data_IF_844694834123
#
_entry.id   IF_844694834123
#
_cell.length_a   1.000
_cell.length_b   1.000
_cell.length_c   1.000
_cell.angle_alpha   90.00
_cell.angle_beta   90.00
_cell.angle_gamma   90.00
#
_symmetry.space_group_name_H-M   'P 1'
#
loop_
_entity.id
_entity.type
_entity.pdbx_description
1 polymer ?
#
# COMPACT_ATOMS: atom_id res chain seq x y z
N UNK A 1 -0.04 1.94 6.93
CA UNK A 1 -0.20 1.27 5.77
C UNK A 1 0.77 2.19 4.65
N UNK A 2 1.49 1.64 4.10
CA UNK A 2 2.80 2.32 2.51
C UNK A 2 1.85 2.73 1.58
N UNK A 3 0.23 3.02 1.72
CA UNK A 3 -0.31 3.79 0.37
C UNK A 3 -0.10 5.15 -0.03
N UNK A 4 -0.14 5.81 -1.75
CA UNK A 4 0.27 6.88 -1.84
C UNK A 4 -0.77 7.91 -1.37
N UNK A 5 -0.44 8.69 -0.98
CA UNK A 5 -1.73 9.91 0.50
C UNK A 5 -1.29 10.98 0.16
N UNK A 6 -2.14 12.31 -0.32
CA UNK A 6 -1.33 13.32 0.25
C UNK A 6 -1.06 13.51 1.64
N UNK A 7 -2.07 13.36 2.22
CA UNK A 7 -2.49 13.89 3.47
C UNK A 7 -1.40 12.85 4.39
N UNK A 8 -0.81 11.53 4.07
CA UNK A 8 -0.09 11.12 5.27
C UNK A 8 1.28 10.88 4.61
N UNK A 9 1.63 11.30 3.54
CA UNK A 9 2.79 11.18 2.56
C UNK A 9 2.67 12.27 1.29
N UNK A 10 2.73 13.67 1.53
CA UNK A 10 2.49 14.70 1.38
C UNK A 10 3.81 14.77 0.09
N UNK A 11 4.46 15.63 -0.48
CA UNK A 11 5.41 15.54 -1.60
C UNK A 11 6.46 15.77 -1.09
N UNK A 12 6.72 16.87 0.48
CA UNK A 12 7.34 16.93 0.88
C UNK A 12 8.10 15.83 1.89
N UNK A 13 7.66 14.86 1.96
CA UNK A 13 7.59 13.83 2.81
C UNK A 13 8.42 12.73 2.16
N UNK A 14 7.77 12.52 0.74
CA UNK A 14 8.49 11.88 -0.37
C UNK A 14 9.47 11.97 -0.47
N UNK A 15 9.79 13.18 -1.17
CA UNK A 15 11.26 14.00 -1.16
C UNK A 15 12.20 13.68 -0.22
N UNK A 16 11.58 13.53 1.11
CA UNK A 16 12.72 13.46 2.12
C UNK A 16 14.01 12.00 2.21
N UNK A 17 15.25 12.46 1.90
CA UNK A 17 16.11 11.19 1.89
C UNK A 17 15.85 9.86 2.84
N UNK A 18 15.54 10.69 4.70
CA UNK A 18 15.60 10.07 5.51
C UNK A 18 14.29 8.51 5.07
N UNK A 19 12.89 8.90 4.77
CA UNK A 19 11.80 8.76 4.05
C UNK A 19 12.10 7.27 3.29
N UNK A 20 13.18 7.81 2.17
CA UNK A 20 13.39 7.10 0.93
C UNK A 20 14.09 5.98 1.54
N UNK A 21 15.19 6.03 2.38
CA UNK A 21 15.94 5.03 3.04
C UNK A 21 15.08 4.12 3.94
N UNK A 22 14.45 4.76 4.60
CA UNK A 22 13.05 3.85 5.56
C UNK A 22 12.45 2.94 4.50
N UNK A 23 11.60 3.80 3.63
CA UNK A 23 10.49 2.85 2.72
C UNK A 23 11.64 1.87 2.04
N UNK A 24 12.67 1.86 1.22
CA UNK A 24 13.89 0.46 0.84
C UNK A 24 14.26 -0.40 1.94
N UNK A 25 14.11 -0.04 2.79
CA UNK A 25 14.45 -0.62 4.20
C UNK A 25 13.40 -1.55 4.57
N UNK A 26 12.04 -0.94 4.98
CA UNK A 26 11.15 -1.62 5.52
C UNK A 26 10.45 -2.28 4.65
N UNK A 27 9.99 -1.44 3.22
CA UNK A 27 8.97 -2.11 2.68
C UNK A 27 9.19 -2.55 1.25
N UNK A 28 9.37 -3.68 0.92
CA UNK A 28 10.19 -5.24 0.00
C UNK A 28 9.38 -4.29 -1.31
N UNK A 29 8.40 -3.81 -1.74
CA UNK A 29 7.88 -3.22 -2.81
C UNK A 29 9.04 -1.90 -3.21
N UNK A 30 9.53 -1.46 -2.27
CA UNK A 30 10.41 -0.18 -2.58
C UNK A 30 10.18 1.05 -2.82
N UNK A 31 8.61 1.06 -2.80
CA UNK A 31 7.82 2.59 -2.74
C UNK A 31 6.20 2.36 -2.41
N UNK A 32 5.39 3.79 -2.39
CA UNK A 32 4.26 3.65 -2.08
C UNK A 32 3.22 2.70 -2.89
N UNK A 33 2.52 2.56 -2.23
CA UNK A 33 1.20 1.65 -3.37
C UNK A 33 0.54 2.75 -3.72
N UNK A 34 0.23 2.90 -5.29
CA UNK A 34 -0.52 3.73 -5.55
C UNK A 34 -2.03 3.48 -5.12
N UNK A 35 -2.46 5.09 -5.17
CA UNK A 35 -4.29 4.92 -4.82
C UNK A 35 -4.92 4.22 -6.38
N UNK A 36 -4.36 4.12 -7.24
CA UNK A 36 -5.20 3.08 -7.90
C UNK A 36 -4.72 1.91 -8.28
N UNK A 37 -3.75 1.02 -7.64
CA UNK A 37 -3.72 0.03 -7.07
C UNK A 37 -4.56 -0.34 -5.83
N UNK A 38 -4.26 0.63 -5.00
CA UNK A 38 -5.78 0.28 -3.68
C UNK A 38 -6.95 0.16 -4.39
N UNK A 39 -7.22 0.97 -4.95
CA UNK A 39 -8.97 1.12 -6.15
C UNK A 39 -9.31 -0.19 -6.73
N UNK A 40 -8.10 -0.52 -7.48
CA UNK A 40 -8.00 -1.86 -8.05
C UNK A 40 -8.12 -2.84 -7.55
N UNK A 41 -7.63 -3.14 -5.93
CA UNK A 41 -7.78 -4.17 -5.16
C UNK A 41 -9.26 -4.05 -4.28
N UNK A 42 -9.75 -2.87 -4.18
CA UNK A 42 -11.24 -2.70 -3.55
C UNK A 42 -12.06 -3.17 -4.91
N UNK A 43 -11.80 -2.59 -6.22
CA UNK A 43 -12.81 -2.94 -7.18
C UNK A 43 -12.76 -4.75 -6.99
N UNK A 44 -11.82 -5.56 -6.83
CA UNK A 44 -11.63 -6.82 -7.05
C UNK A 44 -12.33 -7.62 -5.77
N UNK A 45 -12.37 -7.16 -4.75
CA UNK A 45 -13.48 -7.52 -3.76
C UNK A 45 -14.78 -6.97 -3.35
N UNK A 46 -15.48 -6.32 -4.09
CA UNK A 46 -16.58 -6.08 -4.16
C UNK A 46 -17.37 -6.89 -5.72
N UNK A 47 -16.20 -7.68 -6.40
CA UNK A 47 -16.50 -8.48 -7.31
C UNK A 47 -16.85 -9.68 -7.05
N UNK A 48 -18.21 -10.99 -7.82
CA UNK A 48 -18.42 -12.31 -7.59
C UNK A 48 -17.16 -12.70 -7.61
N UNK A 49 -15.78 -12.49 -8.33
CA UNK A 49 -14.28 -13.41 -8.78
C UNK A 49 -14.02 -13.35 -7.43
N UNK A 50 -14.24 -12.32 -6.18
CA UNK A 50 -13.88 -12.41 -4.78
C UNK A 50 -14.94 -12.94 -3.65
N UNK A 51 -15.86 -13.97 -4.36
CA UNK A 51 -17.16 -14.64 -3.10
C UNK A 51 -16.35 -15.27 -2.49
N UNK A 52 -15.16 -16.02 -2.63
CA UNK A 52 -14.34 -17.29 -1.73
C UNK A 52 -13.76 -16.58 -0.63
N UNK A 53 -14.03 -14.87 -0.44
CA UNK A 53 -13.16 -14.64 0.83
C UNK A 53 -14.56 -13.87 1.63
N UNK A 54 -14.34 -14.54 3.14
CA UNK A 54 -15.11 -14.22 4.16
C UNK A 54 -14.12 -13.83 5.12
N UNK A 55 -14.55 -12.65 5.75
CA UNK A 55 -13.88 -12.25 6.97
C UNK A 55 -12.07 -12.23 6.88
N UNK A 56 -11.54 -11.94 6.04
CA UNK A 56 -10.64 -12.01 5.79
C UNK A 56 -10.00 -10.34 5.98
N UNK A 57 -8.45 -10.45 6.40
CA UNK A 57 -7.59 -8.85 6.49
C UNK A 57 -6.53 -8.78 4.96
N UNK A 58 -6.82 -8.12 4.23
CA UNK A 58 -5.74 -8.34 3.09
C UNK A 58 -4.64 -6.71 3.58
N UNK A 59 -3.40 -6.98 4.11
CA UNK A 59 -2.51 -5.73 3.94
C UNK A 59 -1.90 -5.27 2.52
N UNK A 60 -2.70 -4.10 2.06
CA UNK A 60 -2.44 -3.71 0.85
C UNK A 60 -1.22 -2.56 1.09
N UNK A 61 0.02 -2.97 1.35
CA UNK A 61 1.15 -2.72 2.11
C UNK A 61 2.41 -2.71 1.18
N UNK A 62 2.80 -3.29 0.46
CA UNK A 62 3.85 -3.16 -0.63
C UNK A 62 4.82 -3.84 0.63
N UNK A 63 4.47 -5.26 1.16
CA UNK A 63 4.97 -6.39 2.27
C UNK A 63 5.43 -6.25 3.47
N UNK A 64 5.16 -4.76 3.66
CA UNK A 64 5.73 -4.03 5.14
C UNK A 64 5.22 -4.71 6.39
N UNK A 65 3.98 -5.10 6.32
CA UNK A 65 3.46 -6.39 7.64
C UNK A 65 3.90 -7.52 7.79
N UNK A 66 4.13 -8.47 6.17
CA UNK A 66 4.47 -9.64 6.23
C UNK A 66 5.74 -9.91 6.47
N UNK A 67 7.03 -9.10 6.90
CA UNK A 67 8.11 -9.09 6.99
C UNK A 67 8.69 -8.73 8.75
#
# INVERSE_FOLDING_TARGET
>A
NFVDNPTYFPAEVQANPRFQERLAREVPLGRLVSAREDALFAAYLCSDAADCFVGQVFPVCGGWVGR
#
